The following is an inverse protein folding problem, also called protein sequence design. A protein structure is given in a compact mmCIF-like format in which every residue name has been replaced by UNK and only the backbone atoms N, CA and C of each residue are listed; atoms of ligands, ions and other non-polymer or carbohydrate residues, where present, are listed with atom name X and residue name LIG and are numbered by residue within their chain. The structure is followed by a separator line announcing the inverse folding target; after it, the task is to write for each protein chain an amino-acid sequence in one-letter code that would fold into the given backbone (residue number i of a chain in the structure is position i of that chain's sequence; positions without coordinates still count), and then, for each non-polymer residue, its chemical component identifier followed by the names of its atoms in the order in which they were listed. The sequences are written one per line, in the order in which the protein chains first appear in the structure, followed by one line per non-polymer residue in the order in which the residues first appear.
data_IF_759768217087
#
_entry.id   IF_759768217087
#
_cell.length_a   1.000
_cell.length_b   1.000
_cell.length_c   1.000
_cell.angle_alpha   90.00
_cell.angle_beta   90.00
_cell.angle_gamma   90.00
#
_symmetry.space_group_name_H-M   'P 1'
#
loop_
_entity.id
_entity.type
_entity.pdbx_description
1 polymer ?
#
# COMPACT_ATOMS: atom_id res chain seq x y z
N UNK A 1 -23.96 28.30 4.28
CA UNK A 1 -25.06 26.82 4.22
C UNK A 1 -23.76 26.53 2.85
N UNK A 2 -23.36 25.40 2.83
CA UNK A 2 -22.68 24.22 1.37
C UNK A 2 -23.92 23.80 0.57
N UNK A 3 -24.63 24.39 -0.35
CA UNK A 3 -25.42 23.57 -0.86
C UNK A 3 -24.68 22.33 -1.28
N UNK A 4 -25.68 21.04 -0.74
CA UNK A 4 -24.79 19.82 -1.38
C UNK A 4 -25.91 19.70 -2.60
N UNK A 5 -24.63 19.55 -3.47
CA UNK A 5 -24.97 19.29 -4.93
C UNK A 5 -25.27 17.76 -4.86
N UNK A 6 -25.97 17.52 -5.80
CA UNK A 6 -26.83 15.93 -5.78
C UNK A 6 -26.18 15.47 -6.63
N UNK A 7 -25.37 14.46 -6.17
CA UNK A 7 -24.21 13.78 -7.09
C UNK A 7 -24.83 13.09 -8.03
N UNK A 8 -24.82 13.08 -9.39
CA UNK A 8 -25.01 12.62 -10.43
C UNK A 8 -24.76 11.10 -10.97
N UNK A 9 -25.32 10.17 -12.09
CA UNK A 9 -24.53 9.51 -12.56
C UNK A 9 -23.56 10.28 -14.18
N UNK A 10 -23.52 10.88 -14.67
CA UNK A 10 -22.88 12.20 -15.49
C UNK A 10 -21.59 12.69 -14.34
N UNK A 11 -21.87 13.11 -13.16
CA UNK A 11 -20.64 13.59 -12.61
C UNK A 11 -19.86 12.60 -11.97
N UNK A 12 -20.28 11.25 -11.66
CA UNK A 12 -19.47 9.95 -11.40
C UNK A 12 -19.16 9.45 -12.68
N UNK A 13 -19.43 10.00 -13.60
CA UNK A 13 -18.73 9.30 -15.22
C UNK A 13 -17.52 10.00 -15.58
N UNK A 14 -17.65 11.45 -15.04
CA UNK A 14 -16.56 12.20 -15.57
C UNK A 14 -15.36 11.85 -14.52
N UNK A 15 -15.40 11.39 -13.17
CA UNK A 15 -14.60 10.82 -12.32
C UNK A 15 -13.74 9.26 -12.56
N UNK A 16 -14.72 8.95 -13.38
CA UNK A 16 -13.93 7.37 -13.99
C UNK A 16 -12.32 7.64 -14.88
N UNK A 17 -11.83 8.67 -15.37
CA UNK A 17 -10.16 8.79 -15.85
C UNK A 17 -9.07 8.56 -14.35
N UNK A 18 -9.63 9.74 -12.94
CA UNK A 18 -9.21 9.42 -11.70
C UNK A 18 -9.27 8.03 -10.81
N UNK A 19 -10.24 7.09 -11.23
CA UNK A 19 -10.31 6.00 -10.65
C UNK A 19 -9.17 4.92 -11.46
N UNK A 20 -9.17 4.74 -12.66
CA UNK A 20 -8.35 4.25 -13.11
C UNK A 20 -6.82 4.27 -13.69
N UNK A 21 -6.42 5.49 -13.07
CA UNK A 21 -4.99 6.23 -12.94
C UNK A 21 -4.27 5.15 -12.41
N UNK A 22 -3.48 4.89 -13.05
CA UNK A 22 -1.78 4.35 -12.14
C UNK A 22 -1.37 5.54 -11.70
N UNK A 23 -1.55 5.68 -10.46
CA UNK A 23 -1.65 6.81 -9.50
C UNK A 23 0.20 6.06 -9.06
N UNK A 24 1.57 6.82 -9.55
CA UNK A 24 2.59 6.52 -8.96
C UNK A 24 2.65 8.06 -7.51
N UNK A 25 2.83 7.16 -6.30
CA UNK A 25 3.14 8.45 -5.54
C UNK A 25 4.54 7.89 -4.66
N UNK A 26 4.96 9.09 -4.07
CA UNK A 26 6.10 8.88 -3.60
C UNK A 26 6.31 8.52 -1.80
N UNK A 27 6.82 7.77 -1.22
CA UNK A 27 7.07 7.63 -0.08
C UNK A 27 8.65 8.15 0.41
N UNK A 28 8.91 9.09 1.19
CA UNK A 28 10.07 9.44 1.76
C UNK A 28 10.64 8.52 3.11
N UNK A 29 11.27 7.58 3.18
CA UNK A 29 11.73 6.91 4.52
C UNK A 29 13.26 7.46 4.95
N UNK A 30 12.73 8.28 6.55
CA UNK A 30 13.87 8.40 6.93
C UNK A 30 15.03 7.59 7.88
N UNK A 31 14.16 6.12 7.70
CA UNK A 31 14.91 5.17 8.21
C UNK A 31 16.16 4.65 6.71
N UNK A 32 15.43 4.60 5.55
CA UNK A 32 16.35 4.45 4.59
C UNK A 32 17.40 5.57 4.12
N UNK A 33 16.57 6.77 4.50
CA UNK A 33 17.17 7.97 4.49
C UNK A 33 17.10 8.40 2.48
N UNK A 34 15.79 7.89 1.78
CA UNK A 34 15.30 7.80 0.17
C UNK A 34 13.87 7.87 0.02
N UNK A 35 13.93 8.06 -1.16
CA UNK A 35 12.62 8.17 -1.79
C UNK A 35 12.30 6.85 -2.16
N UNK A 36 10.92 6.19 -1.40
CA UNK A 36 10.24 4.87 -2.47
C UNK A 36 9.16 5.24 -3.05
N UNK A 37 9.19 4.98 -4.35
CA UNK A 37 8.47 4.48 -5.05
C UNK A 37 7.07 3.99 -5.20
N UNK A 38 5.89 4.27 -4.95
CA UNK A 38 4.74 3.33 -4.74
C UNK A 38 4.03 3.62 -5.95
N UNK A 39 3.47 2.03 -6.51
CA UNK A 39 2.73 2.03 -7.95
C UNK A 39 1.41 1.58 -6.90
N UNK A 40 0.36 2.20 -7.69
CA UNK A 40 -1.16 1.72 -7.08
C UNK A 40 -1.75 0.27 -8.34
N UNK A 41 -1.61 -0.49 -7.31
CA UNK A 41 -1.97 -1.78 -7.38
C UNK A 41 -3.65 -1.83 -8.05
N UNK A 42 -4.30 -3.13 -8.68
CA UNK A 42 -5.61 -2.94 -8.42
C UNK A 42 -6.04 -3.20 -7.15
N UNK A 43 -6.96 -2.95 -6.66
CA UNK A 43 -7.85 -2.93 -5.83
C UNK A 43 -8.13 -4.34 -5.41
N UNK A 44 -8.48 -5.31 -6.48
CA UNK A 44 -9.08 -6.76 -5.79
C UNK A 44 -7.45 -7.58 -5.59
N UNK A 45 -6.61 -6.98 -6.48
CA UNK A 45 -5.39 -7.66 -5.88
C UNK A 45 -4.77 -7.51 -4.47
N UNK A 46 -5.27 -6.34 -3.86
CA UNK A 46 -4.57 -5.74 -2.22
C UNK A 46 -5.88 -6.40 -1.59
N UNK A 47 -7.22 -6.84 -1.93
CA UNK A 47 -7.67 -7.48 -1.30
C UNK A 47 -7.44 -8.72 -1.13
N UNK A 48 -7.17 -9.72 -2.37
CA UNK A 48 -6.63 -10.75 -2.20
C UNK A 48 -5.57 -11.04 -1.38
N UNK A 49 -4.47 -10.57 -1.13
CA UNK A 49 -3.44 -10.24 -0.93
C UNK A 49 -3.50 -9.82 0.79
N UNK A 50 -4.41 -9.34 1.48
CA UNK A 50 -4.68 -8.89 3.07
C UNK A 50 -5.56 -10.07 3.04
N UNK A 51 -6.80 -10.26 2.50
CA UNK A 51 -7.63 -11.68 3.07
C UNK A 51 -7.09 -13.21 2.93
N UNK A 52 -5.80 -13.20 2.47
CA UNK A 52 -4.97 -14.57 2.00
C UNK A 52 -4.81 -15.05 3.81
N UNK A 53 -5.50 -15.84 4.67
CA UNK A 53 -5.60 -16.74 5.73
C UNK A 53 -4.70 -17.90 6.07
N UNK A 54 -3.61 -18.03 4.87
CA UNK A 54 -2.77 -18.74 5.09
C UNK A 54 -1.10 -17.83 5.52
N UNK A 55 -1.18 -17.08 5.25
CA UNK A 55 -0.21 -15.88 5.84
C UNK A 55 -0.23 -15.11 6.75
N UNK A 56 0.40 -14.60 7.87
CA UNK A 56 0.23 -14.02 9.08
C UNK A 56 0.15 -12.11 8.17
N UNK A 57 -0.36 -11.57 8.90
CA UNK A 57 -0.61 -10.30 8.81
C UNK A 57 0.49 -9.41 8.25
N UNK A 58 1.45 -9.61 8.72
CA UNK A 58 2.97 -9.31 8.78
C UNK A 58 3.56 -9.57 7.33
N UNK A 59 2.58 -11.31 6.81
CA UNK A 59 3.59 -11.43 5.61
C UNK A 59 2.62 -11.08 4.37
N UNK A 60 1.47 -10.42 4.87
CA UNK A 60 0.60 -10.19 3.46
C UNK A 60 1.06 -8.69 3.80
N UNK A 61 1.42 -8.01 5.02
CA UNK A 61 1.94 -6.57 4.71
C UNK A 61 3.36 -6.51 3.87
N UNK A 62 3.92 -7.07 4.19
CA UNK A 62 5.46 -7.24 3.51
C UNK A 62 4.94 -7.59 2.12
N UNK A 63 4.10 -8.25 1.51
CA UNK A 63 3.80 -8.58 -0.19
C UNK A 63 3.41 -7.54 -0.25
N UNK A 64 2.47 -7.47 -0.05
CA UNK A 64 1.80 -5.75 0.10
C UNK A 64 3.14 -5.01 -0.95
N UNK A 65 3.96 -4.58 0.33
CA UNK A 65 4.75 -3.57 0.05
C UNK A 65 5.78 -3.91 -1.44
N UNK A 66 5.83 -4.79 -1.41
CA UNK A 66 6.98 -5.71 -2.76
C UNK A 66 6.48 -5.85 -3.65
N UNK A 67 5.15 -5.74 -3.96
CA UNK A 67 4.07 -5.69 -5.23
C UNK A 67 4.09 -4.20 -5.53
N UNK A 68 3.44 -3.34 -4.38
CA UNK A 68 3.64 -2.45 -5.00
C UNK A 68 5.09 -1.12 -5.14
N UNK A 69 5.90 -1.68 -4.28
CA UNK A 69 7.55 -0.71 -4.30
C UNK A 69 8.03 -1.64 -5.15
N UNK A 70 8.55 -1.39 -6.64
CA UNK A 70 9.27 -1.66 -7.01
C UNK A 70 10.81 -2.04 -7.40
N UNK A 71 11.53 -1.10 -6.44
CA UNK A 71 12.79 -0.72 -5.66
C UNK A 71 13.21 -2.30 -4.91
N UNK A 72 11.97 -2.71 -4.44
CA UNK A 72 12.54 -4.11 -3.69
C UNK A 72 12.60 -5.43 -4.71
N UNK A 73 12.16 -4.82 -5.75
CA UNK A 73 12.39 -6.30 -7.12
C UNK A 73 13.83 -6.27 -7.71
N UNK A 74 14.68 -5.10 -7.37
CA UNK A 74 15.65 -5.03 -8.28
C UNK A 74 16.94 -6.01 -8.01
N UNK A 75 17.28 -6.66 -9.00
CA UNK A 75 18.17 -7.91 -9.31
C UNK A 75 19.21 -7.60 -8.58
N UNK A 76 19.56 -6.56 -8.05
CA UNK A 76 21.09 -6.24 -7.03
C UNK A 76 20.68 -7.18 -5.77
N UNK A 77 19.25 -7.13 -5.43
CA UNK A 77 18.93 -7.38 -4.21
C UNK A 77 18.62 -8.95 -3.99
N UNK A 78 19.51 -9.58 -4.87
CA UNK A 78 19.39 -11.17 -5.29
C UNK A 78 20.23 -11.54 -3.85
N UNK A 79 21.11 -10.83 -3.41
CA UNK A 79 22.36 -11.03 -2.58
C UNK A 79 21.70 -11.13 -1.35
N UNK A 80 20.27 -10.69 -0.58
CA UNK A 80 19.91 -10.78 0.78
C UNK A 80 19.49 -12.13 0.91
N UNK A 81 19.25 -13.34 0.49
CA UNK A 81 18.92 -14.78 0.85
C UNK A 81 18.01 -15.25 1.64
N UNK A 82 16.50 -14.83 0.81
CA UNK A 82 15.46 -14.71 1.00
C UNK A 82 15.09 -15.90 0.51
N UNK A 83 14.22 -16.52 1.71
CA UNK A 83 13.22 -18.10 1.21
C UNK A 83 12.00 -17.48 0.34
N UNK A 84 11.68 -16.37 0.29
CA UNK A 84 10.36 -15.62 -0.27
C UNK A 84 10.68 -14.96 -0.87
N UNK A 85 10.08 -14.13 -1.97
CA UNK A 85 10.28 -12.66 -2.46
C UNK A 85 10.45 -11.38 -1.60
N UNK A 86 9.19 -11.50 -1.31
CA UNK A 86 8.55 -10.60 -0.45
C UNK A 86 9.62 -10.14 1.42
N UNK A 87 9.82 -10.79 1.62
CA UNK A 87 10.81 -11.44 2.81
C UNK A 87 12.05 -10.26 2.75
N UNK A 88 12.21 -10.09 1.50
CA UNK A 88 12.97 -8.69 1.57
C UNK A 88 12.93 -7.44 1.72
N UNK A 89 11.78 -7.26 2.24
CA UNK A 89 11.01 -6.06 2.64
C UNK A 89 11.16 -6.26 4.43
N UNK A 90 10.80 -7.36 4.95
CA UNK A 90 11.36 -7.66 6.06
C UNK A 90 12.70 -7.50 6.30
N UNK A 91 13.59 -8.33 5.98
CA UNK A 91 15.11 -7.93 6.21
C UNK A 91 15.49 -7.22 5.63
N UNK A 92 15.11 -5.93 4.79
CA UNK A 92 15.75 -4.49 4.44
C UNK A 92 15.09 -3.24 5.90
N UNK A 93 13.86 -3.58 6.40
CA UNK A 93 13.49 -3.13 7.75
C UNK A 93 14.07 -3.46 9.03
N UNK A 94 14.90 -4.45 8.75
CA UNK A 94 15.74 -5.02 9.97
C UNK A 94 15.09 -4.44 11.53
N UNK A 95 14.03 -5.06 11.90
CA UNK A 95 13.09 -4.75 13.09
C UNK A 95 12.89 -2.91 13.55
N UNK A 96 12.86 -2.22 12.58
CA UNK A 96 12.24 -0.68 12.15
C UNK A 96 10.49 -1.39 11.87
N UNK A 97 10.12 -1.54 12.54
CA UNK A 97 8.20 -2.33 12.72
C UNK A 97 7.42 -0.86 12.22
N UNK A 98 8.68 0.52 13.09
CA UNK A 98 7.63 1.86 12.90
C UNK A 98 7.29 2.23 11.52
N UNK A 99 8.75 1.98 10.88
CA UNK A 99 9.06 2.77 9.19
C UNK A 99 8.32 1.28 8.25
N UNK A 100 8.11 0.51 8.44
CA UNK A 100 7.63 -0.59 7.79
C UNK A 100 6.03 -0.05 8.12
N UNK A 101 5.11 0.22 8.91
CA UNK A 101 3.93 0.21 9.39
C UNK A 101 3.30 1.34 8.45
N UNK A 102 4.42 2.04 8.81
CA UNK A 102 4.11 4.08 8.30
C UNK A 102 4.18 3.54 6.50
N UNK A 103 5.28 3.02 6.09
CA UNK A 103 5.08 2.23 4.72
C UNK A 103 4.30 1.97 3.74
N UNK A 104 3.43 0.87 5.15
CA UNK A 104 2.32 -0.03 4.53
C UNK A 104 0.83 0.74 5.04
N UNK A 105 0.78 1.41 5.69
CA UNK A 105 -0.24 2.59 5.81
C UNK A 105 0.03 3.61 4.74
N UNK A 106 1.02 3.97 4.24
CA UNK A 106 0.95 4.96 2.86
C UNK A 106 0.13 4.14 1.90
N UNK A 107 0.85 2.68 1.39
CA UNK A 107 0.34 1.83 0.42
C UNK A 107 -1.68 1.75 0.77
N UNK A 108 -1.81 1.39 2.14
CA UNK A 108 -3.13 1.48 2.50
C UNK A 108 -4.24 2.41 2.17
N UNK A 109 -3.86 3.74 2.46
CA UNK A 109 -4.36 4.32 1.83
C UNK A 109 -4.82 5.06 0.79
N UNK A 110 -4.01 4.86 -0.47
CA UNK A 110 -4.50 4.55 -1.05
C UNK A 110 -5.59 4.56 -1.76
N UNK A 111 -6.13 3.36 -1.02
CA UNK A 111 -6.82 2.87 -0.85
C UNK A 111 -8.57 3.13 0.02
N UNK A 112 -8.32 3.78 0.81
CA UNK A 112 -9.00 3.92 1.87
C UNK A 112 -8.92 3.08 2.85
N UNK A 113 -7.95 2.10 2.92
CA UNK A 113 -7.53 1.10 4.00
C UNK A 113 -7.02 1.54 5.07
N UNK A 114 -6.08 2.76 5.19
CA UNK A 114 -5.51 2.54 6.86
C UNK A 114 -6.31 2.95 7.37
N UNK A 115 -7.57 3.24 7.73
CA UNK A 115 -8.46 3.81 8.77
C UNK A 115 -9.39 2.84 9.24
N UNK A 116 -9.76 1.77 8.74
CA UNK A 116 -10.77 1.02 8.78
C UNK A 116 -10.40 0.24 10.01
N UNK A 117 -9.48 0.52 10.66
CA UNK A 117 -9.42 -0.08 12.17
C UNK A 117 -9.82 1.10 13.27
N UNK A 118 -9.77 2.30 12.87
CA UNK A 118 -10.11 3.15 13.67
C UNK A 118 -11.31 4.13 13.88
N UNK A 119 -12.45 3.91 12.55
CA UNK A 119 -13.88 4.69 12.84
C UNK A 119 -14.73 3.87 12.90
N UNK A 120 -15.02 3.13 14.28
CA UNK A 120 -15.93 2.59 14.88
C UNK A 120 -15.92 2.65 16.40
N UNK A 121 -15.49 3.77 16.62
CA UNK A 121 -15.41 4.43 18.08
C UNK A 121 -16.73 4.65 17.99
N UNK A 122 -18.05 3.80 18.30
CA UNK A 122 -18.90 4.14 18.81
C UNK A 122 -19.96 5.54 19.13
N UNK A 123 -20.60 5.77 18.38
CA UNK A 123 -22.23 6.45 19.08
C UNK A 123 -22.95 6.40 20.26
#
# INVERSE_FOLDING_TARGET
MREKEILTAEALLKKKDIISGQEEIEYYSKFLNGTIKINRLPAQQVCEIMQDDSKTYYERQSELIYMSCPCFRDEKLINYDVTLPYNIVEKIFAANLLEFASLCETVLNLYGLADAGEKVKKQ
#
